data_IF_085934428773
#
_entry.id   IF_085934428773
#
_cell.length_a   1.000
_cell.length_b   1.000
_cell.length_c   1.000
_cell.angle_alpha   90.00
_cell.angle_beta   90.00
_cell.angle_gamma   90.00
#
_symmetry.space_group_name_H-M   'P 1'
#
loop_
_entity.id
_entity.type
_entity.pdbx_description
1 polymer ?
#
# COMPACT_ATOMS: atom_id res chain seq x y z
N UNK A 1 13.25 -1.83 8.47
CA UNK A 1 13.69 -1.01 7.41
C UNK A 1 12.92 -2.26 6.00
N UNK A 2 12.14 -2.94 6.18
CA UNK A 2 11.26 -3.52 5.72
C UNK A 2 9.94 -2.88 5.62
N UNK A 3 9.53 -2.40 5.34
CA UNK A 3 7.89 -2.32 5.71
C UNK A 3 7.56 -1.27 5.00
N UNK A 4 8.33 -1.49 3.80
CA UNK A 4 7.68 -0.36 2.24
C UNK A 4 7.80 -1.39 1.41
N UNK A 5 6.09 -0.83 1.09
CA UNK A 5 5.47 -1.52 -0.59
C UNK A 5 5.97 -0.68 -1.82
N UNK A 6 7.08 -0.69 -2.04
CA UNK A 6 7.71 -0.06 -3.34
C UNK A 6 7.01 -0.60 -4.49
N UNK A 7 7.12 0.56 -5.67
CA UNK A 7 6.44 0.30 -6.53
C UNK A 7 7.78 -0.07 -7.18
N UNK A 8 7.88 -0.90 -7.73
CA UNK A 8 8.95 -0.94 -8.73
C UNK A 8 9.08 -0.64 -9.98
N UNK A 9 10.23 0.17 -10.35
CA UNK A 9 10.38 0.76 -11.57
C UNK A 9 10.72 -0.79 -12.51
N UNK A 10 10.56 -1.46 -12.49
CA UNK A 10 11.38 -2.50 -13.18
C UNK A 10 9.91 -3.48 -14.22
N UNK A 11 10.80 -3.57 -15.64
CA UNK A 11 9.75 -3.67 -16.91
C UNK A 11 8.78 -5.07 -16.36
N UNK A 12 8.86 -6.09 -15.74
CA UNK A 12 8.43 -6.97 -15.15
C UNK A 12 7.85 -6.63 -14.02
N UNK A 13 7.36 -5.67 -13.23
CA UNK A 13 7.00 -5.28 -12.07
C UNK A 13 5.23 -4.87 -12.90
N UNK A 14 4.05 -5.24 -11.45
CA UNK A 14 2.57 -4.79 -11.61
C UNK A 14 2.78 -3.50 -12.20
N UNK A 15 2.10 -2.85 -13.11
CA UNK A 15 1.95 -1.58 -13.75
C UNK A 15 1.64 -0.87 -12.33
N UNK A 16 1.54 0.39 -12.11
CA UNK A 16 1.41 1.13 -10.95
C UNK A 16 -0.26 1.27 -10.50
N UNK A 17 -1.27 1.25 -11.71
CA UNK A 17 -2.38 1.09 -11.74
C UNK A 17 -3.00 -0.41 -10.81
N UNK A 18 -2.11 -1.56 -11.18
CA UNK A 18 -2.63 -3.15 -10.53
C UNK A 18 -2.31 -2.55 -9.03
N UNK A 19 -0.97 -1.98 -9.08
CA UNK A 19 -1.34 -1.74 -7.31
C UNK A 19 -2.25 -1.25 -6.66
N UNK A 20 -2.49 -0.15 -7.34
CA UNK A 20 -3.70 0.64 -6.83
C UNK A 20 -4.49 0.15 -6.47
N UNK A 21 -5.19 -0.82 -7.28
CA UNK A 21 -6.17 -1.55 -7.82
C UNK A 21 -6.15 -2.57 -6.35
N UNK A 22 -5.22 -3.46 -6.14
CA UNK A 22 -4.92 -4.56 -4.89
C UNK A 22 -5.01 -3.45 -3.72
N UNK A 23 -4.04 -2.49 -3.71
CA UNK A 23 -4.39 -1.87 -2.39
C UNK A 23 -5.62 -1.47 -1.98
N UNK A 24 -6.36 -0.90 -2.71
CA UNK A 24 -7.96 -0.40 -2.54
C UNK A 24 -8.53 -1.79 -2.41
N UNK A 25 -8.14 -2.65 -2.67
CA UNK A 25 -9.01 -3.99 -2.56
C UNK A 25 -8.47 -4.27 -1.01
N UNK A 26 -7.69 -4.30 -0.99
CA UNK A 26 -7.04 -4.98 0.65
C UNK A 26 -7.49 -4.06 1.76
N UNK A 27 -7.44 -2.82 1.62
CA UNK A 27 -7.76 -1.40 2.33
C UNK A 27 -9.40 -1.37 2.97
N UNK A 28 -10.37 -1.81 1.61
CA UNK A 28 -11.43 -2.23 1.94
C UNK A 28 -11.90 -3.45 2.79
N UNK A 29 -10.43 -4.29 3.56
CA UNK A 29 -11.14 -5.48 3.82
C UNK A 29 -10.41 -5.49 5.19
N UNK A 30 -9.42 -4.48 5.53
CA UNK A 30 -8.72 -4.64 6.99
C UNK A 30 -8.47 -3.06 7.50
N UNK A 31 -8.65 -2.07 6.60
CA UNK A 31 -9.40 -0.68 7.46
C UNK A 31 -10.99 -0.21 7.64
N UNK A 32 -10.72 -0.21 9.23
CA UNK A 32 -11.99 0.51 9.64
C UNK A 32 -13.00 1.63 8.81
N UNK A 33 -12.09 2.24 8.30
CA UNK A 33 -12.21 3.44 7.13
C UNK A 33 -11.50 3.25 6.10
N UNK A 34 -11.65 3.12 4.79
CA UNK A 34 -10.79 2.88 3.68
C UNK A 34 -10.66 4.07 2.94
N UNK A 35 -11.22 5.04 3.34
CA UNK A 35 -10.62 6.99 2.85
C UNK A 35 -9.93 6.73 3.54
N UNK A 36 -9.76 6.67 4.74
CA UNK A 36 -8.38 6.97 5.94
C UNK A 36 -8.01 6.23 6.53
N UNK A 37 -6.81 5.36 5.47
CA UNK A 37 -6.29 4.46 6.12
C UNK A 37 -5.15 4.74 6.79
N UNK A 38 -5.04 3.38 8.61
CA UNK A 38 -4.01 3.48 9.13
C UNK A 38 -2.94 2.32 9.17
N UNK A 39 -3.47 1.55 8.80
CA UNK A 39 -3.13 -0.06 8.40
C UNK A 39 -1.72 -0.15 7.50
N UNK A 40 -2.67 0.67 5.78
CA UNK A 40 -1.90 0.87 5.18
C UNK A 40 -1.97 1.91 4.47
N UNK A 41 -0.67 2.99 4.70
CA UNK A 41 -0.91 4.10 4.61
C UNK A 41 -0.11 4.68 2.97
N UNK A 42 -0.16 5.78 2.55
CA UNK A 42 0.01 6.15 1.16
C UNK A 42 1.91 6.98 1.44
N UNK A 43 2.79 6.90 0.61
CA UNK A 43 3.89 7.46 1.09
C UNK A 43 4.24 7.78 -0.37
N UNK A 44 3.63 9.43 -0.55
CA UNK A 44 3.82 10.17 -1.77
C UNK A 44 5.04 10.36 -2.45
N UNK A 45 5.14 9.59 -3.51
CA UNK A 45 6.70 9.85 -4.44
C UNK A 45 7.49 8.39 -4.34
N UNK A 46 6.81 7.39 -3.31
CA UNK A 46 6.90 5.92 -3.20
C UNK A 46 6.25 4.81 -3.06
N UNK A 47 5.06 5.36 -2.62
CA UNK A 47 3.76 3.62 -3.10
C UNK A 47 3.27 3.72 -2.08
N UNK A 48 3.45 2.83 -0.98
CA UNK A 48 2.43 2.68 0.03
C UNK A 48 3.20 1.49 1.07
N UNK A 49 2.87 1.86 2.34
CA UNK A 49 3.53 1.56 3.67
C UNK A 49 2.94 0.73 4.76
N UNK A 50 3.02 -0.55 5.08
CA UNK A 50 2.76 -0.80 6.17
C UNK A 50 2.71 -0.28 7.95
N UNK A 51 1.74 -0.13 8.17
CA UNK A 51 2.03 0.92 9.56
C UNK A 51 1.69 0.89 10.73
N UNK A 52 1.60 -0.54 10.89
CA UNK A 52 0.71 -1.54 12.07
C UNK A 52 1.82 -1.27 13.10
N UNK A 53 1.96 -1.22 14.27
CA UNK A 53 2.92 -1.23 15.41
C UNK A 53 2.01 -2.53 16.08
N UNK A 54 2.86 -3.87 16.05
CA UNK A 54 2.35 -5.14 16.56
C UNK A 54 2.88 -4.45 17.50
N UNK A 55 2.33 -5.37 18.53
CA UNK A 55 2.45 -5.16 20.04
C UNK A 55 3.12 -6.37 20.70
#
# INVERSE_FOLDING_TARGET
>A
MADNIYIAQHADAPTDRLIDVLISRVRKKIEANPKKPEIITTVVGCGYKFSVNLE
#
